data_IF_300633903251
#
_entry.id   IF_300633903251
#
_cell.length_a   1.000
_cell.length_b   1.000
_cell.length_c   1.000
_cell.angle_alpha   90.00
_cell.angle_beta   90.00
_cell.angle_gamma   90.00
#
_symmetry.space_group_name_H-M   'P 1'
#
loop_
_entity.id
_entity.type
_entity.pdbx_description
1 polymer ?
#
# COMPACT_ATOMS: atom_id res chain seq x y z
N UNK A 1 2.28 39.52 1.56
CA UNK A 1 2.09 39.37 2.68
C UNK A 1 1.57 37.43 2.28
N UNK A 2 0.88 37.13 1.75
CA UNK A 2 0.27 35.69 2.01
C UNK A 2 1.67 34.65 1.62
N UNK A 3 2.14 35.03 0.68
CA UNK A 3 3.80 34.07 0.29
C UNK A 3 4.33 33.49 2.20
N UNK A 4 4.45 34.79 2.79
CA UNK A 4 5.23 34.35 4.61
C UNK A 4 4.25 32.95 5.57
N UNK A 5 2.81 33.16 5.02
CA UNK A 5 2.15 32.37 6.11
C UNK A 5 2.44 31.24 5.81
N UNK A 6 2.49 30.97 4.36
CA UNK A 6 3.11 29.37 3.64
C UNK A 6 4.31 28.83 4.71
N UNK A 7 4.88 29.63 3.99
CA UNK A 7 6.50 28.96 4.75
C UNK A 7 6.23 28.86 5.94
N UNK A 8 5.75 29.72 6.91
CA UNK A 8 5.32 29.30 8.52
C UNK A 8 4.92 28.33 8.81
N UNK A 9 3.75 27.87 8.01
CA UNK A 9 3.09 26.40 7.94
C UNK A 9 4.20 25.31 7.64
N UNK A 10 5.05 25.07 6.71
CA UNK A 10 5.83 23.91 6.42
C UNK A 10 6.37 23.06 8.19
N UNK A 11 6.77 23.67 8.76
CA UNK A 11 7.11 22.65 9.75
C UNK A 11 5.80 21.85 10.50
N UNK A 12 4.74 22.99 10.30
CA UNK A 12 3.53 22.11 11.19
C UNK A 12 3.06 21.21 10.31
N UNK A 13 3.25 21.05 8.93
CA UNK A 13 3.17 20.37 7.92
C UNK A 13 3.96 18.84 8.09
N UNK A 14 5.07 18.72 8.04
CA UNK A 14 6.20 18.12 8.54
C UNK A 14 6.12 17.27 9.49
N UNK A 15 6.24 17.91 10.75
CA UNK A 15 5.85 17.36 11.96
C UNK A 15 4.52 16.16 12.17
N UNK A 16 3.37 16.63 11.25
CA UNK A 16 2.15 15.59 11.42
C UNK A 16 2.06 14.81 10.31
N UNK A 17 3.42 14.94 8.98
CA UNK A 17 3.53 13.92 8.25
C UNK A 17 4.44 12.88 8.40
N UNK A 18 5.56 13.65 9.69
CA UNK A 18 6.68 12.13 9.58
C UNK A 18 5.82 11.04 10.78
N UNK A 19 4.82 11.46 11.97
CA UNK A 19 4.50 10.04 12.96
C UNK A 19 3.65 9.61 11.97
N UNK A 20 2.48 10.20 10.70
CA UNK A 20 1.91 9.47 9.64
C UNK A 20 2.82 8.20 9.00
N UNK A 21 3.57 8.95 8.37
CA UNK A 21 4.54 8.00 7.48
C UNK A 21 5.35 6.61 8.25
N UNK A 22 5.73 7.25 9.71
CA UNK A 22 5.91 5.86 10.69
C UNK A 22 4.85 5.04 10.82
N UNK A 23 3.53 5.61 11.51
CA UNK A 23 2.89 4.49 11.42
C UNK A 23 2.59 3.57 9.98
N UNK A 24 2.29 4.41 9.05
CA UNK A 24 2.04 3.41 7.78
C UNK A 24 4.13 2.47 7.50
N UNK A 25 4.61 2.78 8.27
CA UNK A 25 5.82 1.89 8.17
C UNK A 25 5.56 0.71 8.90
N UNK A 26 4.96 0.51 9.88
CA UNK A 26 4.49 -0.16 10.77
C UNK A 26 3.97 -0.99 10.03
N UNK A 27 2.81 -0.79 9.70
CA UNK A 27 1.35 -1.38 8.52
C UNK A 27 2.39 -1.87 7.65
N UNK A 28 3.52 -1.60 6.88
CA UNK A 28 4.05 -1.95 6.12
C UNK A 28 4.76 -3.19 5.84
N UNK A 29 5.40 -3.14 7.36
CA UNK A 29 6.20 -4.45 7.87
C UNK A 29 5.52 -5.39 8.45
N UNK A 30 3.98 -5.13 8.53
CA UNK A 30 3.29 -5.78 9.26
C UNK A 30 2.83 -6.84 8.11
N UNK A 31 2.66 -6.27 6.77
CA UNK A 31 2.18 -7.05 5.58
C UNK A 31 3.04 -8.00 5.35
N UNK A 32 4.56 -7.02 5.34
CA UNK A 32 5.71 -8.03 4.66
C UNK A 32 6.53 -9.14 6.04
N UNK A 33 6.33 -8.97 6.60
CA UNK A 33 6.25 -10.26 8.02
C UNK A 33 4.91 -11.11 7.59
N UNK A 34 3.60 -10.92 7.54
CA UNK A 34 2.68 -11.48 7.31
C UNK A 34 2.96 -12.34 6.48
N UNK A 35 3.59 -11.80 5.31
CA UNK A 35 3.79 -12.61 4.01
C UNK A 35 4.79 -13.48 4.17
N UNK A 36 5.50 -13.73 5.43
CA UNK A 36 6.08 -15.10 5.69
C UNK A 36 5.75 -15.99 7.12
N UNK A 37 4.28 -16.01 7.52
CA UNK A 37 3.23 -16.20 8.34
C UNK A 37 4.26 -15.53 9.60
N UNK A 38 5.11 -14.98 9.78
CA UNK A 38 5.90 -14.22 11.26
C UNK A 38 4.85 -12.73 11.39
N UNK A 39 5.07 -12.90 13.18
CA UNK A 39 4.27 -12.05 14.27
C UNK A 39 5.37 -10.91 14.08
N UNK A 40 4.68 -9.78 14.69
CA UNK A 40 5.64 -9.03 15.33
C UNK A 40 6.40 -9.52 16.89
N UNK A 41 5.56 -10.08 17.08
CA UNK A 41 5.88 -11.03 18.70
C UNK A 41 7.60 -11.51 18.59
N UNK A 42 7.80 -12.38 17.31
CA UNK A 42 8.61 -12.83 16.88
C UNK A 42 9.97 -12.04 16.10
N UNK A 43 9.68 -10.67 15.71
CA UNK A 43 10.96 -9.95 15.56
C UNK A 43 10.96 -9.01 15.72
N UNK A 44 12.31 -8.37 16.39
CA UNK A 44 12.45 -7.24 17.28
C UNK A 44 12.79 -6.17 16.49
N UNK A 45 11.97 -5.98 15.43
CA UNK A 45 11.88 -4.30 15.07
C UNK A 45 12.20 -3.01 15.64
N UNK A 46 13.17 -2.25 15.00
CA UNK A 46 13.56 -0.73 15.69
C UNK A 46 12.48 0.38 14.96
N UNK A 47 12.62 1.60 15.46
CA UNK A 47 12.06 2.76 14.73
C UNK A 47 12.64 3.20 13.82
N UNK A 48 14.27 2.61 13.95
CA UNK A 48 15.28 3.19 12.65
C UNK A 48 14.99 1.78 11.15
N UNK A 49 14.27 0.57 11.62
CA UNK A 49 14.30 -0.54 10.96
C UNK A 49 12.56 0.34 9.81
N UNK A 50 11.76 0.43 10.73
CA UNK A 50 10.80 1.33 10.08
C UNK A 50 10.73 2.35 9.55
N UNK A 51 11.90 3.64 9.22
CA UNK A 51 12.01 4.54 8.88
C UNK A 51 12.78 3.79 7.37
N UNK A 52 13.55 3.15 7.57
CA UNK A 52 14.04 1.94 6.02
C UNK A 52 13.33 1.58 5.17
N UNK A 53 11.96 0.83 5.75
CA UNK A 53 11.12 0.42 5.63
C UNK A 53 10.42 1.74 4.52
N UNK A 54 9.77 2.78 5.15
CA UNK A 54 9.59 3.83 4.30
C UNK A 54 10.23 4.22 2.97
N UNK A 55 11.67 4.35 3.24
CA UNK A 55 12.20 4.38 1.76
C UNK A 55 11.84 3.50 0.59
N UNK A 56 11.59 2.24 1.10
CA UNK A 56 10.73 1.13 0.27
C UNK A 56 9.43 1.56 -0.64
N UNK A 57 8.47 1.57 0.19
CA UNK A 57 7.24 2.28 -0.53
C UNK A 57 6.70 3.53 -0.56
N UNK A 58 7.37 4.29 0.04
CA UNK A 58 7.34 5.35 0.19
C UNK A 58 7.59 6.71 -1.23
N UNK A 59 8.66 6.41 -2.08
CA UNK A 59 8.66 6.77 -3.32
C UNK A 59 7.59 6.54 -4.49
N UNK A 60 7.33 5.54 -4.82
CA UNK A 60 5.87 4.51 -5.04
C UNK A 60 4.92 5.41 -4.98
N UNK A 61 4.47 5.87 -3.21
CA UNK A 61 3.37 6.27 -3.30
C UNK A 61 3.47 7.79 -3.87
N UNK A 62 4.18 8.21 -3.17
CA UNK A 62 4.38 10.10 -3.55
C UNK A 62 4.36 10.15 -5.42
N UNK A 63 5.03 8.88 -5.96
CA UNK A 63 4.42 9.31 -7.72
C UNK A 63 2.89 8.59 -7.64
N UNK A 64 2.56 7.90 -7.50
CA UNK A 64 1.00 7.44 -7.39
C UNK A 64 0.15 8.82 -7.65
N UNK A 65 0.98 9.40 -6.20
CA UNK A 65 -0.42 10.79 -5.93
C UNK A 65 0.38 12.01 -7.02
N UNK A 66 1.35 11.71 -7.69
CA UNK A 66 2.18 12.60 -8.45
C UNK A 66 0.88 12.58 -10.02
N UNK A 67 1.14 10.97 -10.29
CA UNK A 67 0.53 10.72 -11.76
C UNK A 67 -1.16 10.87 -11.29
N UNK A 68 -1.38 10.78 -10.56
CA UNK A 68 -2.97 10.42 -9.93
C UNK A 68 -3.63 12.44 -10.53
N UNK A 69 -2.88 13.24 -9.00
CA UNK A 69 -2.93 14.69 -9.69
C UNK A 69 -2.57 15.05 -10.91
N UNK A 70 -1.50 14.71 -11.46
CA UNK A 70 -2.05 14.97 -13.12
C UNK A 70 -2.94 14.68 -13.91
N UNK A 71 -3.47 13.03 -14.00
CA UNK A 71 -4.18 12.76 -14.42
C UNK A 71 -5.89 13.79 -13.90
N UNK A 72 -6.02 14.29 -13.18
CA UNK A 72 -7.16 15.05 -12.89
C UNK A 72 -6.80 16.25 -13.27
N UNK A 73 -6.18 17.36 -13.02
CA UNK A 73 -5.26 18.29 -14.08
C UNK A 73 -5.93 18.24 -15.52
N UNK A 74 -5.16 16.97 -15.77
CA UNK A 74 -5.64 17.04 -17.55
C UNK A 74 -7.46 16.70 -17.65
N UNK A 75 -7.47 15.89 -17.05
CA UNK A 75 -8.95 15.40 -16.98
C UNK A 75 -9.69 17.02 -16.98
N UNK A 76 -9.76 17.88 -15.99
CA UNK A 76 -10.42 19.11 -15.66
C UNK A 76 -10.43 19.95 -17.02
N UNK A 77 -8.52 19.90 -17.65
CA UNK A 77 -8.18 20.93 -18.56
C UNK A 77 -9.64 20.29 -19.90
N UNK A 78 -9.94 19.12 -20.24
CA UNK A 78 -9.99 18.30 -21.03
C UNK A 78 -11.48 18.35 -20.71
N UNK A 79 -11.98 18.34 -19.55
CA UNK A 79 -13.21 18.94 -19.56
C UNK A 79 -13.83 20.09 -19.26
N UNK A 80 -12.91 21.07 -19.69
CA UNK A 80 -12.96 22.93 -19.37
C UNK A 80 -13.55 23.40 -18.37
N UNK A 81 -13.24 22.52 -16.88
CA UNK A 81 -13.53 22.61 -15.68
C UNK A 81 -15.10 22.62 -14.97
N UNK A 82 -15.77 22.20 -16.32
CA UNK A 82 -17.62 22.06 -16.18
C UNK A 82 -17.75 20.78 -14.48
N UNK A 83 -18.68 21.08 -14.20
CA UNK A 83 -19.16 20.04 -13.69
C UNK A 83 -19.87 18.85 -14.32
N UNK A 84 -19.81 17.48 -13.55
CA UNK A 84 -20.42 16.36 -13.99
C UNK A 84 -21.85 16.70 -14.33
N UNK A 85 -22.69 17.50 -13.85
CA UNK A 85 -24.41 17.98 -14.48
C UNK A 85 -24.31 18.78 -15.67
N UNK A 86 -23.37 19.67 -15.50
CA UNK A 86 -23.02 20.57 -16.78
C UNK A 86 -22.89 19.91 -17.92
N UNK A 87 -21.95 18.79 -17.98
CA UNK A 87 -21.49 17.73 -19.33
C UNK A 87 -22.80 17.02 -19.40
N UNK A 88 -23.27 16.29 -18.45
CA UNK A 88 -24.46 15.55 -19.02
C UNK A 88 -25.60 16.62 -19.67
N UNK A 89 -26.19 17.62 -18.43
CA UNK A 89 -27.35 18.29 -19.00
C UNK A 89 -26.57 18.97 -20.86
N UNK A 90 -25.42 19.39 -20.85
CA UNK A 90 -25.30 19.83 -22.18
C UNK A 90 -24.86 19.35 -23.01
N UNK A 91 -25.16 18.07 -23.10
CA UNK A 91 -24.53 17.02 -23.95
C UNK A 91 -26.36 17.11 -24.86
N UNK A 92 -26.05 15.92 -26.27
CA UNK A 92 -27.23 16.26 -26.87
C UNK A 92 -27.95 14.85 -26.69
N UNK A 93 -27.29 14.34 -26.26
CA UNK A 93 -28.36 13.52 -25.08
C UNK A 93 -28.34 13.12 -23.77
N UNK A 94 -28.60 13.52 -22.98
CA UNK A 94 -28.42 13.28 -21.63
C UNK A 94 -28.47 11.81 -20.82
N UNK A 95 -29.33 11.27 -20.64
CA UNK A 95 -29.57 10.05 -20.76
C UNK A 95 -28.40 9.19 -21.00
N UNK A 96 -28.08 9.07 -22.13
CA UNK A 96 -26.89 8.21 -22.38
C UNK A 96 -25.44 8.41 -22.26
N UNK A 97 -25.08 10.25 -21.61
CA UNK A 97 -24.05 10.57 -21.36
C UNK A 97 -24.05 9.86 -19.81
N UNK A 98 -24.95 10.37 -19.08
CA UNK A 98 -25.04 9.92 -17.76
C UNK A 98 -24.83 8.03 -17.84
N UNK A 99 -25.60 7.37 -18.28
CA UNK A 99 -24.99 5.88 -17.87
C UNK A 99 -23.64 5.95 -18.66
N UNK A 100 -23.23 6.45 -20.06
CA UNK A 100 -21.66 6.20 -19.94
C UNK A 100 -20.52 6.59 -18.70
N UNK A 101 -21.09 8.01 -18.62
CA UNK A 101 -20.30 8.28 -17.23
C UNK A 101 -20.45 7.47 -15.58
N UNK A 102 -21.36 6.87 -15.51
CA UNK A 102 -21.47 6.19 -14.00
C UNK A 102 -21.31 5.17 -14.49
N UNK A 103 -20.70 4.31 -16.30
CA UNK A 103 -20.17 2.87 -16.19
C UNK A 103 -19.17 2.40 -15.41
N UNK A 104 -18.43 3.07 -15.34
CA UNK A 104 -17.13 2.62 -14.98
C UNK A 104 -17.50 2.05 -13.35
N UNK A 105 -18.33 2.29 -12.55
CA UNK A 105 -18.87 2.49 -11.42
C UNK A 105 -19.36 0.83 -11.43
N UNK A 106 -20.10 0.71 -12.41
CA UNK A 106 -21.26 -0.62 -11.98
C UNK A 106 -19.97 -1.31 -12.44
N UNK A 107 -19.11 -1.10 -13.55
CA UNK A 107 -18.27 -2.31 -14.00
C UNK A 107 -17.19 -2.51 -12.66
N UNK A 108 -16.75 -1.61 -12.31
CA UNK A 108 -15.91 -1.86 -10.91
C UNK A 108 -16.74 -2.80 -9.39
N UNK A 109 -17.88 -2.12 -9.70
CA UNK A 109 -18.47 -2.98 -8.67
C UNK A 109 -19.18 -4.20 -9.08
N UNK A 110 -19.38 -4.43 -10.24
CA UNK A 110 -19.39 -6.04 -10.59
C UNK A 110 -17.68 -7.05 -10.50
N UNK A 111 -16.92 -6.03 -10.93
CA UNK A 111 -15.56 -7.27 -10.49
C UNK A 111 -15.10 -7.64 -9.46
N UNK A 112 -15.49 -6.39 -8.09
CA UNK A 112 -15.77 -6.24 -6.80
C UNK A 112 -16.48 -7.36 -6.31
N UNK A 113 -17.59 -7.89 -6.64
CA UNK A 113 -18.58 -8.46 -6.34
C UNK A 113 -17.77 -10.15 -6.87
N UNK A 114 -17.80 -9.71 -7.90
CA UNK A 114 -16.79 -11.53 -8.80
C UNK A 114 -15.78 -11.97 -8.65
N UNK A 115 -14.75 -11.11 -7.64
CA UNK A 115 -13.36 -11.99 -7.15
C UNK A 115 -13.97 -12.98 -6.20
N UNK A 116 -14.77 -12.75 -5.21
CA UNK A 116 -14.84 -13.45 -3.80
C UNK A 116 -15.20 -14.88 -4.76
N UNK A 117 -16.45 -14.63 -5.22
CA UNK A 117 -16.89 -15.89 -5.97
C UNK A 117 -15.96 -16.64 -6.84
N UNK A 118 -14.71 -15.98 -7.52
CA UNK A 118 -14.13 -16.76 -8.28
C UNK A 118 -12.79 -17.50 -7.66
N UNK A 119 -13.01 -16.81 -6.63
CA UNK A 119 -12.24 -17.43 -5.40
C UNK A 119 -12.18 -19.05 -4.73
N UNK A 120 -13.79 -18.51 -4.54
CA UNK A 120 -14.40 -19.73 -4.08
C UNK A 120 -14.46 -20.82 -5.51
N UNK A 121 -14.51 -20.39 -6.41
CA UNK A 121 -14.58 -21.60 -7.59
C UNK A 121 -12.96 -22.13 -8.27
N UNK A 122 -12.21 -21.58 -7.07
CA UNK A 122 -10.79 -22.04 -7.29
C UNK A 122 -10.02 -21.19 -8.10
N UNK A 123 -10.63 -20.43 -8.47
CA UNK A 123 -9.73 -18.97 -9.64
C UNK A 123 -8.64 -18.39 -8.29
N UNK A 124 -7.06 -18.69 -8.75
CA UNK A 124 -6.32 -18.14 -8.13
C UNK A 124 -6.34 -16.53 -8.34
N UNK A 125 -6.36 -15.73 -7.14
CA UNK A 125 -6.32 -14.08 -7.35
C UNK A 125 -4.87 -13.73 -7.21
N UNK A 126 -4.16 -12.98 -7.86
CA UNK A 126 -2.95 -12.65 -7.54
C UNK A 126 -2.98 -11.83 -6.55
N UNK A 127 -2.18 -11.37 -5.11
CA UNK A 127 -2.18 -10.26 -4.02
C UNK A 127 -2.44 -8.76 -4.26
N UNK A 128 -1.80 -8.40 -5.53
CA UNK A 128 -2.34 -7.35 -5.73
C UNK A 128 -3.87 -7.00 -6.06
N UNK A 129 -5.05 -8.47 -6.93
CA UNK A 129 -6.04 -8.44 -7.12
C UNK A 129 -7.11 -8.09 -6.00
N UNK A 130 -6.56 -8.75 -4.72
CA UNK A 130 -6.94 -8.66 -3.19
C UNK A 130 -6.35 -7.28 -2.18
N UNK A 131 -5.84 -6.49 -2.97
CA UNK A 131 -5.20 -5.36 -2.54
C UNK A 131 -6.65 -4.21 -3.43
N UNK A 132 -6.50 -4.20 -4.52
CA UNK A 132 -7.72 -3.58 -5.22
C UNK A 132 -9.21 -3.90 -4.86
N UNK A 133 -9.15 -4.82 -4.80
CA UNK A 133 -10.63 -5.65 -4.03
C UNK A 133 -10.97 -5.14 -2.76
N UNK A 134 -9.91 -4.85 -1.68
CA UNK A 134 -10.41 -4.49 -0.13
C UNK A 134 -10.55 -3.02 -0.48
N UNK A 135 -9.64 -2.28 -0.95
CA UNK A 135 -9.62 -1.06 -1.19
C UNK A 135 -10.89 -0.35 -1.51
N UNK A 136 -11.42 -1.22 -3.18
CA UNK A 136 -12.95 -0.62 -3.53
C UNK A 136 -14.01 -1.05 -2.26
N UNK A 137 -13.90 -2.34 -1.67
CA UNK A 137 -14.80 -2.64 -1.37
C UNK A 137 -14.92 -1.77 0.37
N UNK A 138 -13.96 -1.22 0.91
CA UNK A 138 -13.57 -0.23 1.83
C UNK A 138 -14.34 0.66 1.10
N UNK A 139 -13.83 1.11 -0.05
CA UNK A 139 -14.88 2.86 -0.60
C UNK A 139 -16.47 2.18 -1.05
N UNK A 140 -16.59 1.45 -1.28
CA UNK A 140 -18.31 0.93 -1.41
C UNK A 140 -19.05 1.07 0.18
N UNK A 141 -18.23 0.57 0.91
CA UNK A 141 -18.95 0.61 2.15
C UNK A 141 -19.10 1.92 3.12
N UNK A 142 -17.88 2.69 2.51
CA UNK A 142 -17.95 4.32 3.34
C UNK A 142 -19.05 4.56 2.48
N UNK A 143 -18.66 4.62 0.90
CA UNK A 143 -20.29 5.76 0.61
C UNK A 143 -21.62 5.32 0.94
N UNK A 144 -21.59 3.74 1.01
CA UNK A 144 -22.84 3.18 1.76
C UNK A 144 -23.24 4.11 3.17
N UNK A 145 -22.39 3.80 3.84
CA UNK A 145 -22.70 4.22 5.26
C UNK A 145 -22.60 5.88 5.27
N UNK A 146 -21.72 6.60 4.47
CA UNK A 146 -22.23 8.11 4.39
C UNK A 146 -23.36 8.54 3.50
N UNK A 147 -24.37 7.76 2.56
CA UNK A 147 -25.24 8.31 1.84
C UNK A 147 -26.54 8.44 2.58
N UNK A 148 -26.24 8.12 3.88
CA UNK A 148 -27.64 8.49 4.78
C UNK A 148 -27.25 10.14 4.78
N UNK A 149 -28.38 10.94 4.50
CA UNK A 149 -28.70 12.32 4.92
C UNK A 149 -28.27 12.86 6.36
N UNK A 150 -28.59 12.37 7.12
CA UNK A 150 -28.69 12.62 8.55
C UNK A 150 -27.35 12.64 9.23
N UNK A 151 -26.05 11.52 8.55
CA UNK A 151 -24.59 10.97 9.07
C UNK A 151 -24.26 11.88 7.84
N UNK A 152 -24.47 12.48 6.97
CA UNK A 152 -23.67 13.51 6.07
C UNK A 152 -23.72 14.65 6.88
N UNK A 153 -24.73 15.52 6.99
CA UNK A 153 -24.70 16.43 7.89
C UNK A 153 -24.51 16.13 8.72
N UNK A 154 -24.61 15.88 9.71
CA UNK A 154 -23.49 15.66 11.17
C UNK A 154 -22.54 15.33 10.74
N UNK A 155 -21.53 15.04 9.95
CA UNK A 155 -20.00 14.72 9.73
C UNK A 155 -19.61 15.96 9.05
N UNK A 156 -18.31 16.42 9.89
CA UNK A 156 -17.64 17.46 9.13
C UNK A 156 -16.16 16.60 8.27
N UNK A 157 -16.62 17.57 6.99
CA UNK A 157 -15.75 17.13 6.12
C UNK A 157 -14.56 16.45 6.05
N UNK A 158 -13.51 17.22 7.17
CA UNK A 158 -12.18 16.60 7.34
C UNK A 158 -12.77 14.99 8.17
N UNK A 159 -13.43 14.61 8.77
CA UNK A 159 -13.76 13.64 9.06
C UNK A 159 -14.51 12.23 8.37
N UNK A 160 -15.53 12.97 7.51
CA UNK A 160 -15.23 12.39 6.01
C UNK A 160 -14.18 12.18 5.13
N UNK A 161 -13.56 12.86 5.41
CA UNK A 161 -12.17 12.91 4.02
C UNK A 161 -11.29 11.71 4.96
N UNK A 162 -10.80 12.30 5.98
CA UNK A 162 -10.30 11.16 7.11
C UNK A 162 -10.74 9.31 7.09
N UNK A 163 -11.77 9.24 7.32
CA UNK A 163 -12.43 8.16 7.44
C UNK A 163 -12.32 7.50 6.02
N UNK A 164 -12.40 8.22 5.16
CA UNK A 164 -12.73 7.67 3.63
C UNK A 164 -10.91 7.38 3.21
N UNK A 165 -9.94 7.96 3.26
CA UNK A 165 -8.88 8.02 2.86
C UNK A 165 -7.79 7.22 3.83
N UNK A 166 -8.06 7.18 4.94
CA UNK A 166 -6.99 6.49 5.85
C UNK A 166 -7.26 4.91 5.75
N UNK A 167 -8.08 4.05 5.61
CA UNK A 167 -8.10 2.85 5.65
C UNK A 167 -8.01 2.21 4.13
N UNK A 168 -8.40 3.24 3.24
CA UNK A 168 -7.60 2.70 1.65
C UNK A 168 -5.96 3.16 2.03
N UNK A 169 -5.81 4.00 2.50
CA UNK A 169 -3.88 3.86 2.09
C UNK A 169 -3.50 2.71 3.43
N UNK A 170 -3.94 2.79 4.22
CA UNK A 170 -3.77 1.67 5.21
C UNK A 170 -3.74 0.36 4.59
N UNK A 171 -4.89 -0.14 4.19
CA UNK A 171 -5.12 -1.33 3.35
C UNK A 171 -3.68 -1.65 2.02
N UNK A 172 -3.86 -0.07 1.38
CA UNK A 172 -2.53 -0.21 0.16
C UNK A 172 -1.55 -0.66 0.83
N UNK A 173 -1.32 0.03 1.75
CA UNK A 173 0.16 -0.08 2.39
C UNK A 173 0.52 -1.76 2.78
N UNK A 174 -0.72 -1.77 3.67
CA UNK A 174 -0.12 -3.29 4.46
C UNK A 174 -0.02 -4.59 3.23
N UNK A 175 -1.15 -4.43 2.02
CA UNK A 175 -1.03 -5.16 0.76
C UNK A 175 0.54 -5.03 0.19
N UNK A 176 1.37 -3.93 -0.31
CA UNK A 176 2.35 -3.49 -0.58
C UNK A 176 3.53 -4.68 0.30
N UNK A 177 3.35 -4.32 1.58
CA UNK A 177 4.38 -4.95 2.20
C UNK A 177 4.27 -6.51 2.07
N UNK A 178 2.60 -7.46 1.97
CA UNK A 178 2.76 -8.45 1.36
C UNK A 178 3.07 -9.14 -0.22
N UNK A 179 3.08 -7.82 -0.77
CA UNK A 179 3.67 -7.84 -1.93
C UNK A 179 5.27 -8.32 -2.46
N UNK A 180 5.52 -6.98 -1.52
CA UNK A 180 7.28 -6.84 -1.37
C UNK A 180 7.96 -8.31 -0.67
N UNK A 181 7.06 -8.89 0.22
CA UNK A 181 7.74 -10.27 0.76
C UNK A 181 7.53 -11.26 -0.32
N UNK A 182 6.59 -11.32 -1.26
CA UNK A 182 6.81 -12.42 -2.07
C UNK A 182 7.85 -12.36 -3.50
N UNK A 183 7.42 -10.75 -3.92
CA UNK A 183 8.75 -10.41 -4.81
C UNK A 183 10.47 -10.84 -4.44
N UNK A 184 10.74 -10.54 -3.21
CA UNK A 184 11.85 -10.83 -2.54
C UNK A 184 12.05 -12.03 -2.59
N UNK A 185 11.22 -13.22 -2.40
CA UNK A 185 11.04 -14.48 -2.57
C UNK A 185 11.63 -15.38 -4.02
N UNK A 186 11.37 -14.37 -4.79
CA UNK A 186 11.15 -14.86 -6.24
C UNK A 186 12.70 -14.56 -6.75
N UNK A 187 13.30 -13.08 -6.80
CA UNK A 187 14.45 -12.75 -7.03
C UNK A 187 15.46 -13.16 -6.13
N UNK A 188 16.06 -14.35 -6.37
CA UNK A 188 16.91 -14.42 -5.16
C UNK A 188 18.30 -15.82 -5.50
N UNK A 189 19.95 -14.70 -5.39
CA UNK A 189 20.86 -15.13 -5.70
C UNK A 189 21.25 -15.58 -4.13
N UNK A 190 21.58 -16.60 -3.85
CA UNK A 190 21.92 -17.59 -2.93
C UNK A 190 22.99 -17.31 -2.28
N UNK A 191 23.65 -16.71 -1.08
CA UNK A 191 24.48 -16.41 -0.09
C UNK A 191 25.00 -17.08 0.83
N UNK A 192 26.38 -17.51 1.18
CA UNK A 192 26.46 -18.23 1.91
C UNK A 192 27.09 -17.60 3.44
N UNK A 193 26.08 -18.21 4.48
CA UNK A 193 25.33 -17.46 5.45
C UNK A 193 26.89 -17.96 6.87
N UNK A 194 27.94 -17.61 7.35
CA UNK A 194 28.57 -18.04 8.38
C UNK A 194 28.25 -17.82 9.65
N UNK A 195 28.07 -18.57 10.58
CA UNK A 195 27.44 -18.68 11.58
C UNK A 195 28.65 -19.13 13.06
N UNK A 196 28.38 -18.64 13.90
CA UNK A 196 29.85 -19.04 14.96
C UNK A 196 30.05 -20.67 14.75
N UNK A 197 28.73 -20.95 14.37
CA UNK A 197 29.52 -22.52 14.44
C UNK A 197 28.89 -23.31 13.99
N UNK A 198 28.17 -23.00 12.19
CA UNK A 198 27.71 -23.61 11.03
C UNK A 198 27.67 -22.29 10.22
N UNK A 199 28.00 -23.10 9.08
CA UNK A 199 27.80 -22.40 7.81
C UNK A 199 26.74 -22.73 7.01
N UNK A 200 25.90 -21.83 6.15
CA UNK A 200 24.23 -22.47 5.18
C UNK A 200 24.30 -21.70 4.46
N UNK A 201 23.62 -22.47 3.43
CA UNK A 201 23.06 -21.23 2.13
C UNK A 201 21.96 -20.73 2.46
N UNK A 202 21.40 -19.51 2.20
CA UNK A 202 20.00 -18.95 2.38
C UNK A 202 20.31 -17.78 1.38
N UNK A 203 19.09 -16.75 1.58
CA UNK A 203 18.78 -16.07 0.60
C UNK A 203 18.42 -14.64 1.91
N UNK A 204 19.14 -13.95 2.20
CA UNK A 204 19.10 -12.37 2.59
C UNK A 204 18.03 -11.70 2.19
N UNK A 205 16.74 -11.94 2.93
CA UNK A 205 15.77 -11.29 2.10
C UNK A 205 15.91 -9.31 2.78
N UNK A 206 15.74 -9.52 4.19
CA UNK A 206 16.30 -8.04 4.45
C UNK A 206 17.63 -7.95 5.90
N UNK A 207 18.35 -7.21 6.01
CA UNK A 207 18.91 -6.45 7.07
C UNK A 207 18.16 -5.98 7.63
N UNK A 208 17.86 -5.95 8.96
CA UNK A 208 17.61 -5.12 10.12
C UNK A 208 18.70 -4.47 10.93
N UNK A 209 18.90 -3.80 11.66
CA UNK A 209 19.61 -2.98 12.66
C UNK A 209 20.33 -4.39 13.75
N UNK A 210 19.15 -5.16 14.27
CA UNK A 210 19.59 -6.46 15.33
C UNK A 210 19.13 -7.71 14.94
N UNK A 211 19.18 -8.27 13.11
CA UNK A 211 18.55 -8.95 12.93
C UNK A 211 18.60 -9.12 11.04
N UNK A 212 19.01 -10.47 10.97
CA UNK A 212 18.58 -10.75 9.40
C UNK A 212 17.02 -11.34 9.43
N UNK A 213 16.27 -11.19 8.35
CA UNK A 213 16.08 -11.98 8.07
C UNK A 213 16.59 -12.81 7.01
N UNK A 214 16.46 -14.30 7.14
CA UNK A 214 16.99 -15.10 5.89
C UNK A 214 16.02 -16.08 5.49
N UNK A 215 15.92 -16.56 4.21
CA UNK A 215 14.55 -17.11 3.64
C UNK A 215 15.60 -18.17 2.90
N UNK A 216 15.08 -19.84 3.69
CA UNK A 216 16.18 -21.34 2.84
C UNK A 216 15.10 -21.80 1.88
N UNK A 217 15.27 -21.28 0.79
CA UNK A 217 14.92 -21.87 -0.17
C UNK A 217 14.94 -23.81 -0.33
N UNK A 218 15.50 -24.51 0.22
CA UNK A 218 15.32 -26.16 0.01
C UNK A 218 14.04 -26.25 1.27
N UNK A 219 13.60 -25.82 2.47
CA UNK A 219 12.77 -25.92 3.24
C UNK A 219 11.35 -24.58 3.40
N UNK A 220 11.86 -24.09 2.18
CA UNK A 220 10.69 -22.64 2.29
C UNK A 220 10.09 -22.01 3.70
N UNK A 221 11.43 -22.08 4.48
CA UNK A 221 11.28 -21.25 6.19
C UNK A 221 12.25 -19.68 5.74
N UNK A 222 11.30 -18.82 6.25
CA UNK A 222 12.39 -17.77 7.05
C UNK A 222 12.76 -18.16 8.31
N UNK A 223 14.26 -17.72 8.45
CA UNK A 223 14.44 -17.28 9.73
C UNK A 223 15.01 -16.42 10.29
N UNK A 224 14.92 -15.60 11.47
CA UNK A 224 15.35 -15.02 12.32
C UNK A 224 16.68 -14.85 12.70
N UNK A 225 17.92 -14.06 12.21
CA UNK A 225 19.23 -14.56 12.90
C UNK A 225 19.58 -13.51 13.52
N UNK A 226 20.09 -13.65 14.83
CA UNK A 226 20.61 -12.13 15.17
C UNK A 226 21.68 -11.83 14.48
N UNK A 227 22.32 -10.42 14.64
CA UNK A 227 22.92 -9.84 14.19
C UNK A 227 24.55 -9.92 14.57
N UNK A 228 24.02 -10.45 16.05
CA UNK A 228 25.64 -11.26 16.94
C UNK A 228 25.69 -12.30 16.51
N UNK A 229 25.20 -13.05 15.93
CA UNK A 229 25.00 -14.79 15.43
C UNK A 229 26.27 -14.70 14.15
N UNK A 230 25.94 -13.47 13.80
CA UNK A 230 26.43 -13.97 12.02
C UNK A 230 27.69 -12.99 11.92
N UNK A 231 28.80 -13.97 11.37
CA UNK A 231 30.06 -13.43 11.72
C UNK A 231 30.22 -13.06 9.77
N UNK A 232 29.60 -13.79 8.64
CA UNK A 232 30.04 -12.86 7.41
C UNK A 232 28.86 -13.51 6.45
N UNK A 233 28.65 -12.74 5.42
CA UNK A 233 27.26 -13.15 4.42
C UNK A 233 28.30 -12.73 3.13
N UNK A 234 28.79 -13.81 2.70
CA UNK A 234 29.44 -14.04 1.34
C UNK A 234 28.49 -14.33 0.03
N UNK A 235 28.56 -13.40 -0.66
CA UNK A 235 27.62 -13.93 -2.20
C UNK A 235 28.15 -14.81 -2.99
N UNK A 236 27.39 -15.69 -3.08
CA UNK A 236 28.35 -16.91 -3.88
C UNK A 236 28.34 -16.23 -5.06
N UNK A 237 30.25 -16.53 -5.29
CA UNK A 237 30.15 -16.03 -6.73
C UNK A 237 29.61 -17.11 -7.78
N UNK A 238 28.63 -16.83 -8.19
CA UNK A 238 27.78 -17.63 -9.56
C UNK A 238 29.48 -18.04 -10.72
N UNK A 239 30.14 -19.27 -10.51
CA UNK A 239 30.32 -19.81 -11.57
C UNK A 239 29.72 -20.38 -12.27
#
# INVERSE_FOLDING_TARGET
MESFKVIDSIPKYVSAIVPAILSLSVVYDLGYFGGFGLTFSEVPTTISDHLRSSLIWLPVAILCVFFVSIIELFTRRVEQGKSESEIINGAPNPKRTAFIRQSPVYLVTAVTIAMPIASVLGVEIPLAGWQFFSIILWFLFHNFAFSHERILIQTPRVVWSMTRWIPAVTLWVLFAGFISAKQDTDTLDTVQIELSDNTFDGVVLRAYDKFYLVYNPQNEVVTVLSSGEVKSIESSLKK
#
